data_IF_010793052882
#
_entry.id   IF_010793052882
#
_cell.length_a   1.000
_cell.length_b   1.000
_cell.length_c   1.000
_cell.angle_alpha   90.00
_cell.angle_beta   90.00
_cell.angle_gamma   90.00
#
_symmetry.space_group_name_H-M   'P 1'
#
loop_
_entity.id
_entity.type
_entity.pdbx_description
1 polymer ?
#
# COMPACT_ATOMS: atom_id res chain seq x y z
N UNK A 1 48.82 38.69 -1.44
CA UNK A 1 47.53 38.45 -0.66
C UNK A 1 46.32 38.63 -1.86
N UNK A 2 45.61 37.69 -1.95
CA UNK A 2 44.16 37.59 -2.32
C UNK A 2 43.88 36.08 -2.08
N UNK A 3 43.28 35.54 -1.55
CA UNK A 3 42.62 34.24 -1.24
C UNK A 3 40.84 34.08 -2.09
N UNK A 4 40.21 34.36 -3.05
CA UNK A 4 38.85 34.79 -3.22
C UNK A 4 38.85 32.94 -3.38
N UNK A 5 38.04 32.63 -2.00
CA UNK A 5 37.42 31.21 -2.26
C UNK A 5 36.17 30.92 -2.77
N UNK A 6 36.11 30.26 -3.58
CA UNK A 6 34.89 29.87 -4.52
C UNK A 6 33.34 29.78 -3.60
N UNK A 7 32.30 30.43 -3.65
CA UNK A 7 31.04 29.94 -3.11
C UNK A 7 30.91 28.92 -3.41
N UNK A 8 30.23 27.96 -2.89
CA UNK A 8 29.30 27.44 -3.58
C UNK A 8 28.07 27.58 -3.52
N UNK A 9 27.37 27.87 -4.43
CA UNK A 9 26.13 27.79 -4.64
C UNK A 9 25.34 26.53 -3.91
N UNK A 10 24.53 26.83 -2.77
CA UNK A 10 23.90 25.49 -2.14
C UNK A 10 22.17 25.60 -2.93
N UNK A 11 21.85 24.52 -3.70
CA UNK A 11 20.63 24.16 -3.88
C UNK A 11 20.65 23.48 -5.24
N UNK A 12 20.06 21.96 -4.44
CA UNK A 12 19.34 21.14 -5.45
C UNK A 12 18.17 21.65 -6.04
N UNK A 13 18.25 21.55 -7.62
CA UNK A 13 17.09 21.94 -8.09
C UNK A 13 15.44 20.93 -7.18
N UNK A 14 14.73 21.78 -6.81
CA UNK A 14 13.38 20.84 -5.81
C UNK A 14 13.34 20.21 -7.65
N UNK A 15 12.91 19.20 -7.55
CA UNK A 15 12.19 18.29 -8.24
C UNK A 15 10.27 18.73 -8.32
N UNK A 16 9.95 19.50 -9.60
CA UNK A 16 8.24 19.53 -9.75
C UNK A 16 7.83 18.56 -10.06
N UNK A 17 7.67 17.17 -8.76
CA UNK A 17 6.65 16.59 -8.80
C UNK A 17 5.42 17.05 -8.02
N UNK A 18 4.55 17.48 -8.76
CA UNK A 18 3.59 17.90 -8.58
C UNK A 18 2.29 17.18 -7.72
N UNK A 19 2.31 17.82 -6.09
CA UNK A 19 1.54 16.44 -5.37
C UNK A 19 0.00 16.49 -6.27
N UNK A 20 0.31 15.35 -6.19
CA UNK A 20 -1.00 14.17 -6.81
C UNK A 20 -1.80 14.83 -5.87
N UNK A 21 -2.73 15.63 -6.18
CA UNK A 21 -3.95 16.43 -5.65
C UNK A 21 -4.79 14.73 -4.45
N UNK A 22 -4.60 15.25 -3.10
CA UNK A 22 -5.02 13.92 -2.52
C UNK A 22 -6.10 13.75 -2.38
N UNK A 23 -7.09 12.54 -2.70
CA UNK A 23 -8.28 11.97 -3.11
C UNK A 23 -8.82 12.75 -1.93
N UNK A 24 -9.89 13.54 -1.83
CA UNK A 24 -11.07 13.81 -0.61
C UNK A 24 -11.69 13.04 0.18
N UNK A 25 -11.80 13.47 1.01
CA UNK A 25 -12.69 12.12 1.91
C UNK A 25 -13.13 10.92 1.42
N UNK A 26 -14.31 11.04 0.39
CA UNK A 26 -14.92 9.73 -0.32
C UNK A 26 -13.83 9.03 -1.01
N UNK A 27 -12.94 9.88 -1.92
CA UNK A 27 -11.78 9.24 -2.59
C UNK A 27 -10.76 8.09 -1.17
N UNK A 28 -10.50 9.28 -0.61
CA UNK A 28 -9.76 8.18 0.89
C UNK A 28 -10.33 6.97 1.50
N UNK A 29 -11.48 7.23 1.38
CA UNK A 29 -12.99 6.14 1.73
C UNK A 29 -12.94 4.60 0.72
N UNK A 30 -12.99 5.12 -0.69
CA UNK A 30 -12.95 4.19 -1.69
C UNK A 30 -11.14 3.44 -1.60
N UNK A 31 -10.31 4.46 -1.75
CA UNK A 31 -9.10 3.69 -1.55
C UNK A 31 -8.83 2.36 -0.51
N UNK A 32 -9.35 3.26 0.41
CA UNK A 32 -8.88 2.13 2.11
C UNK A 32 -10.14 0.76 1.95
N UNK A 33 -11.19 1.19 1.51
CA UNK A 33 -12.38 -0.15 0.96
C UNK A 33 -11.82 -1.06 -0.44
N UNK A 34 -11.14 -0.38 -1.32
CA UNK A 34 -10.47 -1.04 -1.89
C UNK A 34 -9.15 -1.96 -1.38
N UNK A 35 -7.84 -1.32 -1.22
CA UNK A 35 -7.19 -2.00 -0.09
C UNK A 35 -7.67 -3.10 0.70
N UNK A 36 -8.49 -2.64 1.21
CA UNK A 36 -9.44 -3.94 2.13
C UNK A 36 -9.34 -4.52 1.68
N UNK A 37 -10.22 -4.94 0.84
CA UNK A 37 -10.72 -5.90 -0.09
C UNK A 37 -9.38 -6.36 -1.15
N UNK A 38 -8.74 -6.03 -1.41
CA UNK A 38 -7.40 -6.66 -2.31
C UNK A 38 -6.76 -7.51 -0.74
N UNK A 39 -6.14 -6.76 0.13
CA UNK A 39 -5.23 -7.52 1.21
C UNK A 39 -6.20 -8.57 1.85
N UNK A 40 -7.34 -8.61 1.84
CA UNK A 40 -8.24 -10.03 2.26
C UNK A 40 -8.02 -11.11 1.16
N UNK A 41 -8.33 -10.66 -0.10
CA UNK A 41 -8.25 -11.70 -0.97
C UNK A 41 -6.82 -12.42 -1.60
N UNK A 42 -6.00 -11.04 -1.42
CA UNK A 42 -4.45 -12.11 -1.22
C UNK A 42 -4.03 -12.84 0.06
N UNK A 43 -4.69 -12.30 1.57
CA UNK A 43 -4.34 -13.25 2.19
C UNK A 43 -5.54 -14.90 2.28
N UNK A 44 -6.49 -14.89 1.76
CA UNK A 44 -7.62 -15.92 1.04
C UNK A 44 -7.33 -17.02 -0.05
N UNK A 45 -6.02 -16.21 -0.81
CA UNK A 45 -5.65 -17.03 -2.26
C UNK A 45 -6.50 -17.04 -3.09
N UNK A 46 -7.34 -15.58 -2.96
CA UNK A 46 -7.98 -15.11 -4.01
C UNK A 46 -9.63 -15.59 -3.84
N UNK A 47 -9.58 -16.43 -2.44
CA UNK A 47 -11.25 -17.06 -2.27
C UNK A 47 -12.25 -16.01 -2.14
N UNK A 48 -12.96 -15.54 -3.14
CA UNK A 48 -13.89 -14.59 -2.78
C UNK A 48 -15.14 -14.77 -2.01
N UNK A 49 -15.17 -15.96 -1.79
CA UNK A 49 -16.39 -16.30 -0.79
C UNK A 49 -15.92 -16.55 0.69
N UNK A 50 -14.68 -16.88 0.74
CA UNK A 50 -13.77 -16.18 2.22
C UNK A 50 -13.66 -15.27 2.02
N UNK A 51 -13.01 -14.32 1.32
CA UNK A 51 -13.28 -13.24 1.98
C UNK A 51 -14.33 -12.28 2.22
N UNK A 52 -15.37 -12.60 1.23
CA UNK A 52 -16.43 -12.19 1.98
C UNK A 52 -17.21 -12.61 3.17
N UNK A 53 -16.83 -13.78 3.40
CA UNK A 53 -16.96 -13.97 5.10
C UNK A 53 -15.82 -13.34 5.97
N UNK A 54 -14.86 -13.30 5.75
CA UNK A 54 -14.01 -12.68 6.55
C UNK A 54 -14.27 -11.28 6.87
N UNK A 55 -14.95 -10.21 5.95
CA UNK A 55 -15.15 -9.03 5.65
C UNK A 55 -16.45 -8.84 6.44
N UNK A 56 -17.08 -10.24 6.59
CA UNK A 56 -18.80 -9.80 7.27
C UNK A 56 -19.57 -9.64 6.49
N UNK A 57 -19.82 -9.67 5.17
CA UNK A 57 -20.42 -9.11 4.00
C UNK A 57 -21.00 -10.35 2.94
N UNK A 58 -22.02 -10.50 2.41
CA UNK A 58 -22.58 -10.79 1.67
C UNK A 58 -21.59 -10.99 0.33
N UNK A 59 -21.52 -12.26 -0.57
CA UNK A 59 -20.70 -12.39 -1.56
C UNK A 59 -21.01 -11.33 -2.69
N UNK A 60 -22.12 -11.49 -2.86
CA UNK A 60 -22.87 -10.49 -4.02
C UNK A 60 -22.48 -9.33 -3.64
N UNK A 61 -22.30 -8.62 -2.07
CA UNK A 61 -22.11 -7.14 -2.45
C UNK A 61 -20.46 -7.00 -2.41
N UNK A 62 -20.23 -8.16 -1.92
CA UNK A 62 -18.13 -7.85 -2.29
C UNK A 62 -18.24 -7.87 -4.09
N UNK A 63 -18.75 -9.30 -4.73
CA UNK A 63 -18.56 -8.57 -6.05
C UNK A 63 -18.73 -7.50 -6.96
N UNK A 64 -20.08 -7.24 -5.92
CA UNK A 64 -20.40 -5.13 -6.39
C UNK A 64 -19.37 -4.61 -6.42
N UNK A 65 -19.07 -4.45 -4.79
CA UNK A 65 -17.72 -3.35 -4.41
C UNK A 65 -16.30 -3.85 -5.62
N UNK A 66 -16.21 -4.78 -5.85
CA UNK A 66 -14.88 -5.54 -6.45
C UNK A 66 -15.32 -4.79 -8.09
N UNK A 67 -16.51 -4.01 -8.61
CA UNK A 67 -16.81 -4.08 -10.28
C UNK A 67 -16.53 -2.66 -9.70
N UNK A 68 -16.94 -2.18 -8.56
CA UNK A 68 -17.02 -0.39 -7.99
C UNK A 68 -15.98 0.28 -7.82
N UNK A 69 -14.98 -0.63 -7.36
CA UNK A 69 -13.39 0.08 -7.02
C UNK A 69 -12.34 -0.70 -7.82
N UNK A 70 -12.81 -1.19 -9.02
CA UNK A 70 -11.70 -1.72 -10.22
C UNK A 70 -10.75 -2.92 -9.35
N UNK A 71 -11.39 -3.29 -8.45
CA UNK A 71 -10.32 -4.43 -7.46
C UNK A 71 -10.06 -5.91 -8.69
N UNK A 72 -8.66 -5.58 -9.31
CA UNK A 72 -8.69 -7.04 -9.84
C UNK A 72 -7.77 -7.45 -9.29
N UNK A 73 -7.80 -8.99 -8.55
CA UNK A 73 -6.48 -10.11 -8.07
C UNK A 73 -6.03 -10.78 -8.81
N UNK A 74 -4.31 -9.95 -9.43
CA UNK A 74 -3.69 -11.07 -10.24
C UNK A 74 -3.24 -12.17 -8.87
N UNK A 75 -3.70 -13.16 -9.19
CA UNK A 75 -3.64 -14.71 -8.89
C UNK A 75 -2.11 -14.88 -8.40
N UNK A 76 -1.29 -14.10 -8.70
CA UNK A 76 0.56 -14.47 -8.80
C UNK A 76 1.11 -13.31 -8.08
N UNK A 77 0.77 -11.85 -7.76
CA UNK A 77 1.20 -10.51 -7.26
C UNK A 77 1.66 -10.40 -6.20
N UNK A 78 0.40 -10.57 -5.21
CA UNK A 78 0.25 -10.83 -4.04
C UNK A 78 0.98 -11.18 -3.01
N UNK A 79 1.18 -12.98 -3.24
CA UNK A 79 2.31 -13.27 -2.18
C UNK A 79 3.03 -12.82 -1.96
N UNK A 80 4.28 -12.26 -3.18
CA UNK A 80 5.23 -11.55 -2.97
C UNK A 80 5.61 -10.24 -1.84
N UNK A 81 4.63 -9.49 -1.78
CA UNK A 81 4.51 -8.54 -0.88
C UNK A 81 4.29 -8.81 0.26
N UNK A 82 3.36 -9.49 0.68
CA UNK A 82 3.04 -9.79 2.01
C UNK A 82 4.27 -10.78 2.73
N UNK A 83 5.19 -11.34 1.88
CA UNK A 83 6.48 -11.91 2.35
C UNK A 83 7.52 -10.96 2.64
N UNK A 84 7.72 -10.08 1.84
CA UNK A 84 8.74 -8.91 2.09
C UNK A 84 8.29 -7.87 3.39
N UNK A 85 6.36 -8.19 3.63
CA UNK A 85 6.46 -7.27 4.83
C UNK A 85 6.77 -7.71 6.27
N UNK A 86 6.15 -9.39 5.76
CA UNK A 86 5.92 -10.33 6.96
C UNK A 86 7.84 -10.96 7.70
N UNK A 87 8.66 -10.87 6.58
CA UNK A 87 10.22 -11.07 7.03
C UNK A 87 10.72 -9.67 7.61
N UNK A 88 9.72 -8.26 7.22
CA UNK A 88 10.38 -6.97 8.12
C UNK A 88 9.85 -7.16 9.01
N UNK A 89 8.46 -7.60 9.70
CA UNK A 89 8.19 -7.67 11.18
C UNK A 89 8.52 -9.09 11.85
N UNK A 90 9.33 -10.38 11.44
CA UNK A 90 10.17 -11.42 12.13
C UNK A 90 11.48 -10.80 12.65
N UNK A 91 12.22 -9.78 11.99
CA UNK A 91 13.16 -9.79 12.44
C UNK A 91 13.63 -9.03 14.03
N UNK A 92 12.65 -8.35 14.59
CA UNK A 92 12.81 -7.63 15.50
C UNK A 92 12.83 -8.41 16.95
N UNK A 93 12.41 -9.45 17.03
CA UNK A 93 12.37 -10.25 18.27
C UNK A 93 13.35 -10.87 19.26
N UNK A 94 14.48 -10.52 18.56
CA UNK A 94 15.74 -11.28 18.91
C UNK A 94 16.71 -10.63 19.55
N UNK A 95 16.99 -8.37 19.43
CA UNK A 95 17.98 -8.35 20.07
C UNK A 95 17.31 -7.47 21.95
N UNK A 96 16.30 -8.43 22.44
CA UNK A 96 16.10 -7.53 23.67
C UNK A 96 16.67 -8.95 24.73
N UNK A 97 17.79 -9.27 25.12
CA UNK A 97 17.86 -10.04 26.37
C UNK A 97 19.63 -10.18 26.22
N UNK A 98 20.23 -9.10 26.84
CA UNK A 98 21.43 -9.17 27.33
C UNK A 98 21.35 -8.10 28.60
#
# INVERSE_FOLDING_TARGET
>A
MSGAAPRPDPFPPRSPNPPKPSPGFHGAVTEFKRRLIEATLAQLGGNRTQAARALGLQRTYLLRLMREFGVNVPRQAAHAVVQSRAAAAAGERHRAVR
#
